data_IF_105045948226
#
_entry.id   IF_105045948226
#
_cell.length_a   1.000
_cell.length_b   1.000
_cell.length_c   1.000
_cell.angle_alpha   90.00
_cell.angle_beta   90.00
_cell.angle_gamma   90.00
#
_symmetry.space_group_name_H-M   'P 1'
#
loop_
_entity.id
_entity.type
_entity.pdbx_description
1 polymer ?
#
# COMPACT_ATOMS: atom_id res chain seq x y z
N UNK A 1 -45.72 -11.60 15.46
CA UNK A 1 -44.94 -11.11 15.54
C UNK A 1 -45.21 -9.50 15.65
N UNK A 2 -44.40 -8.83 16.59
CA UNK A 2 -44.46 -7.35 16.75
C UNK A 2 -43.58 -6.84 15.58
N UNK A 3 -43.85 -6.65 14.02
CA UNK A 3 -43.07 -6.42 13.03
C UNK A 3 -43.28 -4.60 13.12
N UNK A 4 -41.48 -4.38 13.82
CA UNK A 4 -41.30 -3.21 13.25
C UNK A 4 -41.21 -2.84 11.40
N UNK A 5 -42.34 -1.57 11.30
CA UNK A 5 -42.11 -1.53 9.73
C UNK A 5 -41.00 -0.68 9.27
N UNK A 6 -39.97 -0.86 8.20
CA UNK A 6 -39.30 -0.70 6.98
C UNK A 6 -39.86 -0.11 6.02
N UNK A 7 -39.41 0.91 5.71
CA UNK A 7 -39.56 1.65 4.70
C UNK A 7 -38.62 1.81 3.56
N UNK A 8 -38.50 1.38 2.40
CA UNK A 8 -37.52 1.63 0.89
C UNK A 8 -38.29 1.90 0.34
N UNK A 9 -37.01 3.63 0.05
CA UNK A 9 -37.38 4.81 -0.41
C UNK A 9 -35.89 4.87 -1.71
N UNK A 10 -36.89 5.03 -3.02
CA UNK A 10 -35.97 4.87 -4.17
C UNK A 10 -36.24 6.53 -4.61
N UNK A 11 -35.47 7.65 -4.97
CA UNK A 11 -35.42 8.60 -5.68
C UNK A 11 -34.65 8.20 -6.87
N UNK A 12 -35.91 8.92 -7.97
CA UNK A 12 -35.14 9.12 -9.49
C UNK A 12 -35.28 7.57 -9.95
N UNK A 13 -35.75 6.49 -9.85
CA UNK A 13 -35.67 5.36 -10.36
C UNK A 13 -37.58 4.82 -10.65
N UNK A 14 -37.92 5.40 -11.14
CA UNK A 14 -39.26 4.94 -12.04
C UNK A 14 -39.96 3.64 -12.61
N UNK A 15 -38.43 3.11 -12.75
CA UNK A 15 -38.31 1.72 -13.48
C UNK A 15 -38.77 0.76 -12.20
N UNK A 16 -38.47 0.85 -10.85
CA UNK A 16 -38.30 0.09 -9.90
C UNK A 16 -39.52 -0.51 -9.57
N UNK A 17 -40.34 -0.52 -9.85
CA UNK A 17 -42.34 -0.57 -10.20
C UNK A 17 -42.30 -1.75 -11.03
N UNK A 18 -41.58 -1.55 -12.26
CA UNK A 18 -41.53 -2.89 -12.57
C UNK A 18 -40.34 -3.99 -12.30
N UNK A 19 -39.51 -4.02 -11.57
CA UNK A 19 -38.21 -4.96 -11.18
C UNK A 19 -38.86 -5.41 -9.75
N UNK A 20 -40.12 -5.20 -9.22
CA UNK A 20 -40.34 -5.99 -7.99
C UNK A 20 -42.09 -6.52 -8.86
N UNK A 21 -41.69 -8.22 -8.47
CA UNK A 21 -43.26 -8.46 -8.78
C UNK A 21 -44.04 -9.15 -7.81
N UNK A 22 -45.19 -9.06 -7.28
CA UNK A 22 -45.78 -9.30 -6.58
C UNK A 22 -45.90 -11.12 -6.19
N UNK A 23 -45.21 -11.88 -5.38
CA UNK A 23 -45.43 -12.75 -4.78
C UNK A 23 -43.77 -13.83 -5.28
N UNK A 24 -43.20 -12.83 -5.86
CA UNK A 24 -41.50 -13.18 -5.43
C UNK A 24 -40.83 -12.69 -4.67
N UNK A 25 -39.61 -13.70 -3.53
CA UNK A 25 -38.62 -13.20 -2.52
C UNK A 25 -37.79 -12.27 -3.19
N UNK A 26 -37.63 -11.38 -2.40
CA UNK A 26 -36.24 -9.89 -2.98
C UNK A 26 -35.46 -10.12 -1.62
N UNK A 27 -34.22 -9.60 -1.90
CA UNK A 27 -33.24 -9.07 -0.50
C UNK A 27 -32.74 -8.26 -1.31
N UNK A 28 -33.57 -7.21 0.11
CA UNK A 28 -32.62 -5.35 0.16
C UNK A 28 -31.67 -5.39 0.91
N UNK A 29 -30.24 -5.38 0.18
CA UNK A 29 -29.49 -4.21 0.68
C UNK A 29 -28.98 -3.03 0.90
N UNK A 30 -28.87 -2.65 2.14
CA UNK A 30 -28.34 -0.86 2.55
C UNK A 30 -28.52 -0.56 3.69
N UNK A 31 -28.19 0.57 3.89
CA UNK A 31 -27.99 0.93 5.16
C UNK A 31 -29.19 1.17 5.67
N UNK A 32 -29.79 0.41 7.15
CA UNK A 32 -30.79 1.20 7.58
C UNK A 32 -30.77 2.34 8.13
N UNK A 33 -31.39 3.24 8.62
CA UNK A 33 -31.32 4.47 9.50
C UNK A 33 -32.83 4.72 10.11
N UNK A 34 -32.45 5.43 10.89
CA UNK A 34 -33.71 5.81 11.76
C UNK A 34 -34.21 7.19 11.98
N UNK A 35 -34.98 7.74 11.01
CA UNK A 35 -35.55 8.74 10.75
C UNK A 35 -37.01 9.39 11.14
N UNK A 36 -37.28 10.32 11.92
CA UNK A 36 -38.49 10.62 12.34
C UNK A 36 -39.54 9.60 13.22
N UNK A 37 -38.75 8.82 13.59
CA UNK A 37 -39.38 7.78 14.51
C UNK A 37 -39.62 6.29 13.93
N UNK A 38 -39.37 6.19 12.33
CA UNK A 38 -39.18 4.85 11.56
C UNK A 38 -38.13 4.52 11.25
N UNK A 39 -38.31 3.28 10.60
CA UNK A 39 -36.78 2.69 10.03
C UNK A 39 -37.24 3.05 8.38
N UNK A 40 -36.03 3.44 7.92
CA UNK A 40 -36.08 3.65 6.59
C UNK A 40 -34.57 3.23 5.69
N UNK A 41 -34.75 2.59 4.83
CA UNK A 41 -33.69 1.95 4.43
C UNK A 41 -33.59 2.84 2.52
N UNK A 42 -32.87 4.03 2.18
CA UNK A 42 -32.80 4.69 1.21
C UNK A 42 -31.71 4.13 0.36
N UNK A 43 -32.34 3.85 -1.85
CA UNK A 43 -31.63 3.64 -2.36
C UNK A 43 -31.32 1.77 -2.07
N UNK A 44 -31.76 0.74 -1.69
CA UNK A 44 -31.40 -0.42 -1.38
C UNK A 44 -31.19 -1.23 -2.51
N UNK A 45 -30.04 -1.60 -2.73
CA UNK A 45 -29.65 -2.59 -3.83
C UNK A 45 -30.82 -3.92 -3.98
N UNK A 46 -31.37 -4.51 -5.09
CA UNK A 46 -32.04 -5.27 -4.97
C UNK A 46 -31.22 -6.53 -5.67
N UNK A 47 -31.74 -7.81 -4.93
CA UNK A 47 -31.54 -8.89 -5.33
C UNK A 47 -32.12 -10.06 -5.01
N UNK A 48 -32.48 -10.96 -6.11
CA UNK A 48 -33.19 -12.21 -6.04
C UNK A 48 -32.45 -13.27 -4.42
N UNK A 49 -32.94 -13.95 -4.07
CA UNK A 49 -32.64 -14.49 -3.02
C UNK A 49 -31.10 -15.38 -3.46
N UNK A 50 -31.10 -16.48 -4.72
CA UNK A 50 -30.39 -16.61 -5.36
C UNK A 50 -28.88 -15.84 -5.60
N UNK A 51 -29.02 -14.71 -5.35
CA UNK A 51 -27.82 -14.03 -6.20
C UNK A 51 -27.15 -13.30 -5.14
N UNK A 52 -28.31 -13.22 -4.14
CA UNK A 52 -27.83 -12.63 -2.63
C UNK A 52 -26.54 -13.83 -2.24
N UNK A 53 -27.35 -15.18 -2.16
CA UNK A 53 -26.54 -16.14 -1.70
C UNK A 53 -24.92 -16.45 -2.80
N UNK A 54 -24.80 -16.07 -3.67
CA UNK A 54 -23.76 -16.31 -4.28
C UNK A 54 -23.00 -14.72 -4.19
N UNK A 55 -23.53 -14.35 -3.61
CA UNK A 55 -22.59 -12.70 -3.30
C UNK A 55 -21.74 -12.55 -2.03
N UNK A 56 -23.18 -13.44 -1.12
CA UNK A 56 -22.79 -13.15 0.76
C UNK A 56 -21.32 -14.31 1.14
N UNK A 57 -21.04 -14.62 0.49
CA UNK A 57 -19.19 -15.54 0.45
C UNK A 57 -18.45 -14.85 -0.46
N UNK A 58 -18.49 -13.95 -1.47
CA UNK A 58 -17.38 -12.99 -2.18
C UNK A 58 -17.19 -12.17 -1.29
N UNK A 59 -15.93 -11.67 -1.59
CA UNK A 59 -15.51 -10.75 -1.07
C UNK A 59 -15.02 -9.51 -2.25
N UNK A 60 -15.62 -8.58 -2.31
CA UNK A 60 -15.79 -7.93 -3.31
C UNK A 60 -15.14 -6.21 -3.08
N UNK A 61 -13.82 -6.05 -3.98
CA UNK A 61 -13.29 -4.82 -3.85
C UNK A 61 -14.30 -3.65 -3.91
N UNK A 62 -14.14 -2.48 -2.89
CA UNK A 62 -14.79 -1.57 -2.68
C UNK A 62 -13.69 -0.36 -2.96
N UNK A 63 -14.07 0.60 -4.08
CA UNK A 63 -13.08 1.66 -4.64
C UNK A 63 -13.66 2.68 -3.76
N UNK A 64 -12.90 4.02 -3.78
CA UNK A 64 -12.77 5.44 -3.34
C UNK A 64 -13.32 6.40 -5.13
N UNK A 65 -14.37 6.46 -5.21
CA UNK A 65 -14.48 6.71 -7.11
C UNK A 65 -14.89 8.43 -6.66
N UNK A 66 -14.58 8.96 -7.82
CA UNK A 66 -15.04 10.35 -8.07
C UNK A 66 -16.71 9.71 -8.35
N UNK A 67 -17.30 11.88 -8.46
CA UNK A 67 -18.70 11.89 -9.28
C UNK A 67 -18.74 11.23 -10.08
N UNK A 68 -20.01 10.45 -10.61
CA UNK A 68 -20.33 9.75 -11.78
C UNK A 68 -19.62 8.51 -12.34
N UNK A 69 -18.65 7.66 -11.40
CA UNK A 69 -18.46 6.55 -11.60
C UNK A 69 -18.98 5.60 -10.43
N UNK A 70 -19.38 4.39 -10.66
CA UNK A 70 -20.21 3.22 -9.72
C UNK A 70 -19.10 1.81 -9.44
N UNK A 71 -18.89 1.96 -8.24
CA UNK A 71 -18.42 0.47 -8.07
C UNK A 71 -18.37 -0.41 -9.20
N UNK A 72 -20.02 -0.91 -9.37
CA UNK A 72 -20.24 -2.37 -10.77
C UNK A 72 -19.53 -1.87 -11.68
N UNK A 73 -19.49 -0.30 -12.26
CA UNK A 73 -18.74 -0.31 -13.51
C UNK A 73 -17.33 -0.92 -13.70
N UNK A 74 -16.55 0.15 -13.05
CA UNK A 74 -15.25 -0.79 -12.55
C UNK A 74 -15.23 -1.71 -11.97
N UNK A 75 -15.91 -2.42 -11.34
CA UNK A 75 -15.73 -4.28 -11.11
C UNK A 75 -15.58 -5.10 -12.83
N UNK A 76 -16.74 -4.27 -12.87
CA UNK A 76 -17.08 -5.23 -14.83
C UNK A 76 -15.76 -5.24 -15.64
N UNK A 77 -15.37 -3.43 -15.79
CA UNK A 77 -13.90 -3.24 -16.71
C UNK A 77 -12.52 -3.88 -16.03
N UNK A 78 -12.41 -4.07 -14.84
CA UNK A 78 -11.37 -4.88 -13.60
C UNK A 78 -11.65 -6.53 -14.37
N UNK A 79 -12.59 -7.09 -14.41
CA UNK A 79 -13.22 -8.58 -14.57
C UNK A 79 -12.51 -8.75 -15.95
N UNK A 80 -13.01 -7.84 -16.43
CA UNK A 80 -13.14 -8.09 -18.36
C UNK A 80 -11.12 -8.11 -18.48
N UNK A 81 -10.77 -7.13 -18.12
CA UNK A 81 -9.18 -7.46 -18.08
C UNK A 81 -8.18 -8.27 -17.51
N UNK A 82 -8.51 -8.38 -16.14
CA UNK A 82 -8.25 -9.61 -15.38
C UNK A 82 -8.47 -11.45 -16.39
N UNK A 83 -9.64 -11.29 -17.01
CA UNK A 83 -9.89 -12.52 -18.01
C UNK A 83 -9.01 -12.95 -18.96
N UNK A 84 -7.84 -11.76 -19.03
CA UNK A 84 -6.68 -12.33 -19.92
C UNK A 84 -5.60 -13.04 -19.17
N UNK A 85 -5.46 -14.01 -19.65
CA UNK A 85 -3.89 -14.98 -19.15
C UNK A 85 -2.67 -13.90 -19.67
N UNK A 86 -2.15 -14.13 -18.23
CA UNK A 86 -0.68 -13.36 -18.84
C UNK A 86 -0.70 -11.71 -19.40
N UNK A 87 -1.35 -11.34 -18.26
CA UNK A 87 -1.45 -9.60 -18.06
C UNK A 87 -0.33 -8.92 -18.43
N UNK A 88 0.85 -9.24 -17.53
CA UNK A 88 1.98 -8.82 -16.69
C UNK A 88 3.03 -10.19 -16.61
N UNK A 89 4.51 -9.77 -16.86
CA UNK A 89 5.86 -10.40 -17.15
C UNK A 89 5.80 -10.12 -15.64
N UNK A 90 6.07 -11.88 -14.66
CA UNK A 90 6.39 -11.61 -13.74
C UNK A 90 7.87 -11.05 -13.51
N UNK A 91 8.49 -10.38 -12.87
CA UNK A 91 9.58 -10.25 -13.11
C UNK A 91 10.70 -10.61 -11.56
N UNK A 92 9.63 -11.13 -11.06
CA UNK A 92 11.18 -11.83 -9.54
C UNK A 92 11.40 -12.96 -10.22
N UNK A 93 12.91 -13.27 -10.04
CA UNK A 93 13.09 -14.86 -9.79
C UNK A 93 12.32 -16.05 -9.62
N UNK A 94 12.19 -17.17 -9.93
CA UNK A 94 11.35 -18.30 -9.58
C UNK A 94 11.90 -18.59 -8.11
N UNK A 95 13.63 -18.72 -7.74
CA UNK A 95 14.28 -18.93 -7.14
C UNK A 95 14.27 -18.03 -5.64
N UNK A 96 13.93 -16.83 -6.27
CA UNK A 96 13.44 -15.72 -4.82
C UNK A 96 11.66 -15.65 -4.17
N UNK A 97 10.98 -16.02 -5.47
CA UNK A 97 9.46 -16.32 -5.01
C UNK A 97 9.54 -17.79 -4.34
N UNK A 98 10.34 -18.82 -4.07
CA UNK A 98 9.92 -20.22 -3.78
C UNK A 98 11.02 -19.73 -2.33
N UNK A 99 11.72 -19.74 -2.34
CA UNK A 99 12.56 -18.93 -0.84
C UNK A 99 11.62 -18.28 -0.23
N UNK A 100 11.13 -17.21 -0.51
CA UNK A 100 9.84 -16.03 -0.04
C UNK A 100 8.58 -16.81 0.36
N UNK A 101 8.41 -17.71 -0.24
CA UNK A 101 7.05 -18.61 -0.44
C UNK A 101 5.85 -17.19 -1.06
N UNK A 102 6.24 -16.99 -2.49
CA UNK A 102 5.05 -16.05 -2.80
C UNK A 102 4.80 -16.22 -4.29
N UNK A 103 3.70 -16.04 -4.24
CA UNK A 103 2.72 -16.51 -5.36
C UNK A 103 3.34 -15.52 -6.33
N UNK A 104 2.56 -16.25 -7.51
CA UNK A 104 3.02 -15.36 -9.40
C UNK A 104 2.63 -14.48 -9.29
N UNK A 105 2.70 -13.37 -10.04
CA UNK A 105 2.86 -11.62 -10.10
C UNK A 105 1.19 -11.52 -10.56
N UNK A 106 0.58 -12.22 -11.56
CA UNK A 106 -0.75 -12.28 -12.18
C UNK A 106 -1.81 -12.88 -11.45
N UNK A 107 -1.54 -13.92 -10.78
CA UNK A 107 -2.30 -14.62 -9.60
C UNK A 107 -2.83 -13.64 -8.40
N UNK A 108 -1.11 -13.04 -8.20
CA UNK A 108 -1.63 -11.73 -6.80
C UNK A 108 -2.56 -10.78 -7.51
N UNK A 109 -2.31 -9.97 -8.34
CA UNK A 109 -3.45 -8.92 -9.23
C UNK A 109 -4.75 -9.40 -9.04
N UNK A 110 -4.99 -10.93 -9.66
CA UNK A 110 -6.28 -11.10 -10.02
C UNK A 110 -6.63 -11.66 -8.06
N UNK A 111 -5.97 -11.98 -7.47
CA UNK A 111 -6.50 -12.44 -5.95
C UNK A 111 -6.57 -11.05 -5.16
N UNK A 112 -5.80 -9.93 -5.50
CA UNK A 112 -6.42 -9.12 -4.64
C UNK A 112 -7.67 -8.38 -5.11
N UNK A 113 -8.16 -7.91 -6.04
CA UNK A 113 -9.25 -7.63 -6.49
C UNK A 113 -10.43 -8.56 -6.77
N UNK A 114 -10.03 -9.93 -6.78
CA UNK A 114 -11.19 -10.96 -6.76
C UNK A 114 -10.75 -12.11 -6.37
N UNK A 115 -10.77 -11.79 -4.87
CA UNK A 115 -10.03 -13.46 -4.21
C UNK A 115 -11.44 -14.57 -4.13
N UNK A 116 -10.56 -15.62 -4.13
CA UNK A 116 -11.58 -16.96 -4.17
C UNK A 116 -12.18 -16.81 -2.94
N UNK A 117 -11.02 -16.76 -1.52
CA UNK A 117 -11.23 -16.94 -0.13
C UNK A 117 -10.28 -15.58 0.72
N UNK A 118 -10.43 -15.67 2.06
CA UNK A 118 -9.51 -14.81 2.80
C UNK A 118 -8.10 -15.13 2.72
N UNK A 119 -7.88 -16.47 2.51
CA UNK A 119 -6.46 -16.67 2.18
C UNK A 119 -6.00 -16.86 0.63
N UNK A 120 -6.69 -17.00 -0.22
CA UNK A 120 -5.52 -16.35 -1.43
C UNK A 120 -5.34 -15.19 -1.19
N UNK A 121 -6.63 -13.93 -0.83
CA UNK A 121 -6.48 -12.16 -0.45
C UNK A 121 -5.10 -12.22 0.51
N UNK A 122 -4.82 -12.96 1.25
CA UNK A 122 -3.68 -12.59 2.44
C UNK A 122 -2.13 -12.96 1.20
N UNK A 123 -2.53 -14.10 0.43
CA UNK A 123 -1.68 -14.74 -0.11
C UNK A 123 -1.14 -13.49 -1.13
N UNK A 124 -1.90 -13.02 -1.89
CA UNK A 124 -1.85 -11.99 -2.71
C UNK A 124 -1.21 -10.58 -2.53
N UNK A 125 -2.06 -10.42 -1.13
CA UNK A 125 -1.53 -8.89 -0.20
C UNK A 125 -0.29 -9.19 0.01
N UNK A 126 0.56 -10.42 0.27
CA UNK A 126 2.03 -10.98 0.66
C UNK A 126 2.70 -10.50 -0.29
N UNK A 127 2.60 -10.99 -1.12
CA UNK A 127 3.30 -10.99 -2.82
C UNK A 127 3.26 -9.07 -3.00
N UNK A 128 2.55 -8.69 -2.97
CA UNK A 128 2.40 -6.97 -3.38
C UNK A 128 3.11 -6.14 -2.89
N UNK A 129 3.19 -6.96 -1.13
CA UNK A 129 3.71 -5.67 0.03
C UNK A 129 4.77 -6.11 -0.30
N UNK A 130 5.41 -7.10 -0.57
CA UNK A 130 7.02 -7.64 -0.94
C UNK A 130 7.55 -7.03 -2.28
N UNK A 131 6.73 -6.82 -3.52
CA UNK A 131 6.71 -6.06 -4.44
C UNK A 131 7.38 -4.72 -4.33
N UNK A 132 6.27 -3.77 -3.72
CA UNK A 132 6.73 -2.63 -3.15
C UNK A 132 7.82 -2.19 -2.37
N UNK A 133 8.26 -3.02 -1.40
CA UNK A 133 8.89 -3.11 -0.27
C UNK A 133 10.65 -3.06 -1.42
N UNK A 134 10.40 -4.20 -2.01
CA UNK A 134 11.76 -5.01 -2.66
C UNK A 134 11.91 -3.34 -3.38
N UNK A 135 11.12 -3.40 -4.26
CA UNK A 135 11.61 -2.27 -5.24
C UNK A 135 12.14 -0.78 -4.81
N UNK A 136 11.62 -0.75 -3.24
CA UNK A 136 11.98 0.50 -2.97
C UNK A 136 13.04 0.40 -1.87
N UNK A 137 13.43 -0.34 -1.70
CA UNK A 137 15.01 -1.08 -1.03
C UNK A 137 16.04 -1.03 -2.29
N UNK A 138 15.48 -1.80 -3.21
CA UNK A 138 15.87 -1.58 -4.31
C UNK A 138 16.76 -0.08 -5.24
N UNK A 139 15.41 0.35 -5.26
CA UNK A 139 15.94 2.37 -5.40
C UNK A 139 16.77 2.50 -4.72
N UNK A 140 16.83 2.45 -3.51
CA UNK A 140 17.45 3.11 -2.17
C UNK A 140 19.16 2.59 -2.57
N UNK A 141 19.16 1.28 -2.06
CA UNK A 141 20.63 1.34 -3.21
C UNK A 141 21.25 1.17 -4.50
N UNK A 142 20.65 1.23 -5.47
CA UNK A 142 20.84 2.20 -6.55
C UNK A 142 21.42 3.79 -6.28
N UNK A 143 20.22 4.43 -5.72
CA UNK A 143 20.86 5.85 -5.21
C UNK A 143 21.68 5.82 -4.48
N UNK A 144 22.58 4.63 -3.49
CA UNK A 144 23.11 4.91 -2.77
C UNK A 144 24.56 4.70 -3.72
N UNK A 145 24.23 3.80 -4.45
CA UNK A 145 25.68 3.67 -5.17
C UNK A 145 26.18 4.42 -6.37
N UNK A 146 24.86 5.25 -6.91
CA UNK A 146 25.50 6.45 -8.25
C UNK A 146 26.02 7.20 -7.14
N UNK A 147 25.49 7.58 -6.00
CA UNK A 147 26.36 9.07 -4.60
C UNK A 147 27.69 8.23 -4.58
N UNK A 148 27.57 7.08 -4.75
CA UNK A 148 29.44 6.75 -4.33
C UNK A 148 30.23 7.14 -5.04
N UNK A 149 29.38 6.78 -6.23
CA UNK A 149 30.33 6.66 -7.77
C UNK A 149 30.88 8.59 -8.24
N UNK A 150 29.68 9.24 -7.64
CA UNK A 150 30.17 10.73 -7.78
C UNK A 150 31.72 10.97 -6.90
N UNK A 151 32.30 11.54 -7.57
CA UNK A 151 34.09 11.65 -6.95
C UNK A 151 33.61 12.95 -6.17
N UNK A 152 34.06 13.66 -5.41
CA UNK A 152 34.23 15.10 -4.69
C UNK A 152 35.38 15.55 -5.78
N UNK A 153 34.87 16.53 -6.25
CA UNK A 153 35.73 17.23 -7.11
C UNK A 153 36.67 18.48 -6.23
N UNK A 154 36.65 18.09 -4.73
CA UNK A 154 37.50 18.72 -3.74
C UNK A 154 38.31 17.68 -3.45
N UNK A 155 39.97 18.20 -3.02
CA UNK A 155 40.75 17.17 -2.38
C UNK A 155 40.95 17.72 -1.03
N UNK A 156 40.80 17.55 0.21
CA UNK A 156 40.89 17.87 1.60
C UNK A 156 42.75 17.74 1.88
N UNK A 157 43.35 19.09 1.45
CA UNK A 157 44.74 18.88 2.31
C UNK A 157 44.53 19.08 4.04
N UNK A 158 45.75 18.51 4.30
CA UNK A 158 46.45 18.34 5.86
C UNK A 158 45.34 18.24 6.74
N UNK A 159 45.23 17.84 7.96
CA UNK A 159 44.36 17.66 9.20
C UNK A 159 45.50 18.75 9.89
N UNK A 160 46.63 19.18 10.00
CA UNK A 160 46.71 20.08 10.92
C UNK A 160 46.32 20.94 11.35
N UNK A 161 45.13 21.83 10.56
CA UNK A 161 44.68 22.99 11.02
C UNK A 161 43.45 22.47 11.80
N UNK A 162 42.93 21.21 12.31
CA UNK A 162 41.56 20.86 12.92
C UNK A 162 43.04 20.34 14.42
N UNK A 163 43.93 19.85 14.09
CA UNK A 163 44.27 19.43 15.45
C UNK A 163 44.93 20.86 16.18
N UNK A 164 45.18 22.16 15.84
CA UNK A 164 45.52 23.25 16.14
C UNK A 164 44.64 23.56 16.68
N UNK A 165 43.20 23.31 15.75
CA UNK A 165 42.11 24.35 16.99
C UNK A 165 41.62 23.50 17.86
N UNK A 166 41.91 22.06 18.11
CA UNK A 166 41.72 21.14 18.85
C UNK A 166 42.05 21.52 20.32
N UNK A 167 43.26 22.01 20.42
CA UNK A 167 44.35 22.38 20.82
C UNK A 167 43.98 23.67 21.66
N UNK A 168 43.67 24.78 20.74
CA UNK A 168 43.47 25.70 21.63
C UNK A 168 41.46 26.22 22.02
N UNK A 169 40.55 24.35 22.47
CA UNK A 169 39.77 24.37 23.03
C UNK A 169 39.84 24.74 24.45
N UNK A 170 39.27 25.55 24.66
CA UNK A 170 38.90 25.88 26.75
C UNK A 170 38.67 24.56 27.71
N UNK A 171 38.26 23.29 26.87
CA UNK A 171 38.13 22.51 27.12
C UNK A 171 38.43 20.72 26.35
N UNK A 172 38.48 19.81 26.72
CA UNK A 172 39.26 18.65 26.19
C UNK A 172 37.31 17.71 25.57
N UNK A 173 37.97 17.36 24.67
CA UNK A 173 37.03 16.71 23.90
C UNK A 173 36.12 15.85 24.32
N UNK A 174 35.25 15.11 24.41
CA UNK A 174 34.70 14.15 25.22
C UNK A 174 34.96 13.02 23.67
N UNK A 175 35.31 11.17 24.36
CA UNK A 175 35.61 9.94 23.70
C UNK A 175 34.54 10.12 22.15
N UNK A 176 33.17 10.49 22.83
CA UNK A 176 32.02 10.64 21.99
C UNK A 176 32.71 11.65 20.16
N UNK A 177 32.57 12.80 21.18
CA UNK A 177 33.53 13.61 20.21
C UNK A 177 34.89 13.62 19.40
N UNK A 178 35.68 13.20 19.83
CA UNK A 178 36.71 12.92 19.31
C UNK A 178 36.64 11.26 18.14
N UNK A 179 35.84 10.63 18.48
CA UNK A 179 35.17 9.27 17.74
C UNK A 179 34.80 9.97 16.57
N UNK A 180 33.40 10.72 16.72
CA UNK A 180 32.61 11.60 15.31
C UNK A 180 33.82 11.96 14.82
N UNK A 181 34.46 13.13 15.33
CA UNK A 181 35.74 13.50 14.67
C UNK A 181 36.72 12.58 13.67
N UNK A 182 37.11 11.88 14.08
CA UNK A 182 37.71 10.55 13.77
C UNK A 182 37.03 10.15 12.55
N UNK A 183 35.40 9.90 12.64
CA UNK A 183 34.90 9.38 11.27
C UNK A 183 34.79 10.02 9.85
N UNK A 184 34.52 11.82 10.59
CA UNK A 184 34.22 12.82 9.79
C UNK A 184 35.67 12.56 8.65
N UNK A 185 36.87 12.74 9.31
CA UNK A 185 38.29 12.66 8.60
C UNK A 185 38.10 11.84 7.71
N UNK A 186 38.18 10.44 8.10
CA UNK A 186 38.17 9.05 7.34
C UNK A 186 37.36 9.05 6.39
N UNK A 187 36.19 9.73 6.65
CA UNK A 187 35.31 10.28 5.20
C UNK A 187 35.33 10.96 4.44
N UNK A 188 36.15 12.39 4.49
CA UNK A 188 36.89 13.30 4.04
C UNK A 188 38.00 12.99 3.09
N UNK A 189 38.50 12.13 3.95
CA UNK A 189 40.19 11.29 3.42
C UNK A 189 39.41 10.38 1.99
N UNK A 190 38.07 9.55 1.90
CA UNK A 190 37.95 9.11 0.61
C UNK A 190 37.66 10.17 -0.18
N UNK A 191 38.39 9.69 -1.44
CA UNK A 191 38.17 10.22 -2.54
C UNK A 191 37.02 9.51 -3.19
N UNK A 192 35.98 10.67 -3.11
CA UNK A 192 34.38 10.34 -3.61
C UNK A 192 33.78 10.17 -2.36
N UNK A 193 34.74 10.65 -1.22
CA UNK A 193 33.28 10.79 0.41
C UNK A 193 32.47 11.86 -0.22
N UNK A 194 30.87 11.36 0.43
CA UNK A 194 29.59 12.49 0.67
C UNK A 194 30.87 12.83 1.80
N UNK A 195 30.06 14.44 1.93
CA UNK A 195 29.71 15.18 3.25
C UNK A 195 28.86 14.90 4.09
N UNK A 196 29.51 14.35 5.07
CA UNK A 196 28.93 13.70 6.22
C UNK A 196 27.59 13.93 6.98
N UNK A 197 26.85 15.19 6.10
CA UNK A 197 25.86 15.71 6.77
C UNK A 197 24.88 15.09 7.24
N UNK A 198 24.25 13.85 6.36
CA UNK A 198 23.49 13.13 6.66
C UNK A 198 23.05 11.63 6.70
N UNK A 199 24.53 11.41 7.71
CA UNK A 199 24.75 10.00 7.75
C UNK A 199 24.45 9.78 9.38
N UNK A 200 24.65 10.25 10.21
CA UNK A 200 24.23 10.41 12.15
C UNK A 200 22.98 10.53 12.39
N UNK A 201 21.88 10.70 12.04
CA UNK A 201 20.67 11.30 12.69
C UNK A 201 19.89 9.92 12.69
N UNK A 202 20.46 8.61 12.45
CA UNK A 202 19.77 7.67 12.45
C UNK A 202 20.66 6.53 13.28
N UNK A 203 21.59 6.63 13.68
CA UNK A 203 22.07 5.66 14.45
C UNK A 203 22.12 5.95 16.16
N UNK A 204 21.73 6.33 16.98
CA UNK A 204 21.70 6.60 18.54
C UNK A 204 20.02 6.71 18.61
N UNK A 205 19.42 5.46 19.03
CA UNK A 205 19.13 5.70 20.54
C UNK A 205 18.91 3.61 20.51
N UNK A 206 19.39 2.84 21.56
CA UNK A 206 18.44 1.93 22.05
C UNK A 206 17.89 2.36 23.18
N UNK A 207 16.94 2.65 23.35
CA UNK A 207 15.77 2.91 24.80
C UNK A 207 15.50 1.24 24.94
#
# INVERSE_FOLDING_TARGET
GMGKRLELVWFRLPYIKNSLHPGENYVFYGKVQHKNGRFVMEQPAIYTPEKYEAMEHLLLPVYTLPKGLSNQLVLKAERSILEEEHLFRDYLPTELREKHQLCEYNYAIKQIHFPDDMETLIEARKRLVFDELFLFILNLQYQKEKKEKEKNQFSFQSDDFVEQLIEKLPYKLTNAQLRALSEVRADMRKVGGQAVLGRQLTAATPW
#
